data_IF_485593448654
#
_entry.id   IF_485593448654
#
_cell.length_a   1.000
_cell.length_b   1.000
_cell.length_c   1.000
_cell.angle_alpha   90.00
_cell.angle_beta   90.00
_cell.angle_gamma   90.00
#
_symmetry.space_group_name_H-M   'P 1'
#
loop_
_entity.id
_entity.type
_entity.pdbx_description
1 polymer ?
#
# COMPACT_ATOMS: atom_id res chain seq x y z
N UNK A 1 45.33 5.72 -7.19
CA UNK A 1 44.06 6.16 -7.19
C UNK A 1 43.44 4.51 -7.13
N UNK A 2 43.31 3.90 -6.07
CA UNK A 2 42.40 2.85 -5.99
C UNK A 2 41.80 2.69 -4.79
N UNK A 3 40.66 2.93 -3.97
CA UNK A 3 40.02 3.31 -2.22
C UNK A 3 39.68 1.40 -2.65
N UNK A 4 40.30 0.62 -1.80
CA UNK A 4 39.58 -0.55 -1.08
C UNK A 4 38.39 -0.67 -0.52
N UNK A 5 37.29 -0.74 -1.06
CA UNK A 5 35.67 -0.81 -0.20
C UNK A 5 36.19 -2.20 0.93
N UNK A 6 36.61 -1.81 2.29
CA UNK A 6 36.40 -3.12 2.95
C UNK A 6 34.67 -3.15 3.11
N UNK A 7 34.54 -4.59 2.78
CA UNK A 7 32.99 -5.01 3.60
C UNK A 7 32.65 -4.58 4.88
N UNK A 8 31.98 -3.70 5.06
CA UNK A 8 31.45 -3.27 6.60
C UNK A 8 30.72 -4.17 6.73
N UNK A 9 30.35 -5.13 7.36
CA UNK A 9 29.91 -6.25 8.37
C UNK A 9 28.83 -5.11 8.99
N UNK A 10 27.70 -5.02 8.95
CA UNK A 10 26.57 -4.61 10.24
C UNK A 10 25.12 -3.85 9.54
N UNK A 11 24.79 -4.28 8.08
CA UNK A 11 23.41 -3.70 8.33
C UNK A 11 21.89 -4.76 7.46
N UNK A 12 23.16 -6.17 7.10
CA UNK A 12 22.39 -6.39 5.87
C UNK A 12 21.08 -7.55 7.34
N UNK A 13 21.65 -7.99 8.80
CA UNK A 13 21.28 -9.05 9.65
C UNK A 13 19.62 -8.74 9.86
N UNK A 14 19.22 -7.22 10.22
CA UNK A 14 17.90 -7.07 10.63
C UNK A 14 17.18 -7.23 9.46
N UNK A 15 17.31 -6.61 8.42
CA UNK A 15 16.38 -6.69 7.35
C UNK A 15 16.54 -7.83 6.17
N UNK A 16 17.39 -8.75 6.92
CA UNK A 16 16.89 -10.50 6.48
C UNK A 16 16.15 -11.05 7.16
N UNK A 17 15.77 -11.03 8.37
CA UNK A 17 14.84 -11.52 9.46
C UNK A 17 13.55 -11.04 9.26
N UNK A 18 13.09 -9.59 8.57
CA UNK A 18 12.37 -9.34 7.94
C UNK A 18 11.64 -10.07 6.95
N UNK A 19 12.17 -10.52 6.16
CA UNK A 19 12.20 -11.22 4.68
C UNK A 19 12.06 -12.78 4.82
N UNK A 20 12.42 -13.37 5.77
CA UNK A 20 12.12 -14.85 5.75
C UNK A 20 11.04 -15.22 6.19
N UNK A 21 10.63 -16.23 5.26
CA UNK A 21 9.61 -17.13 5.84
C UNK A 21 8.90 -17.36 7.13
N UNK A 22 7.83 -16.74 7.09
CA UNK A 22 7.26 -17.03 8.62
C UNK A 22 7.29 -18.40 9.32
N UNK A 23 7.43 -19.66 8.80
CA UNK A 23 7.49 -20.99 9.13
C UNK A 23 8.41 -21.23 9.52
N UNK A 24 9.56 -20.06 9.34
CA UNK A 24 11.07 -20.49 9.69
C UNK A 24 11.03 -20.16 10.82
N UNK A 25 10.60 -18.82 11.37
CA UNK A 25 10.55 -18.38 12.23
C UNK A 25 10.13 -18.50 13.64
N UNK A 26 8.76 -19.26 13.29
CA UNK A 26 7.52 -19.86 14.38
C UNK A 26 8.84 -21.27 14.69
N UNK A 27 9.41 -21.94 13.35
CA UNK A 27 10.34 -23.38 13.76
C UNK A 27 11.25 -22.92 14.75
N UNK A 28 12.26 -21.87 14.41
CA UNK A 28 13.06 -21.08 15.41
C UNK A 28 12.29 -21.47 17.16
N UNK A 29 11.53 -20.00 16.95
CA UNK A 29 10.83 -19.79 18.18
C UNK A 29 10.95 -21.44 19.26
N UNK A 30 10.46 -22.59 18.58
CA UNK A 30 9.87 -23.27 19.29
C UNK A 30 11.20 -24.51 19.16
N UNK A 31 12.11 -23.89 18.95
CA UNK A 31 13.00 -25.22 18.85
C UNK A 31 14.06 -24.79 20.22
N UNK A 32 14.91 -26.11 20.47
CA UNK A 32 15.45 -26.43 21.60
C UNK A 32 16.25 -25.33 21.14
N UNK A 33 17.38 -24.32 22.34
CA UNK A 33 18.79 -23.73 21.95
C UNK A 33 19.26 -24.69 21.29
N UNK A 34 19.91 -25.90 21.70
CA UNK A 34 21.31 -26.55 21.08
C UNK A 34 20.95 -26.80 19.65
N UNK A 35 19.46 -26.58 18.64
CA UNK A 35 19.28 -26.72 17.65
C UNK A 35 19.79 -25.63 16.94
N UNK A 36 19.64 -24.34 17.21
CA UNK A 36 19.94 -23.21 16.66
C UNK A 36 21.20 -22.44 15.86
N UNK A 37 21.34 -21.99 14.76
CA UNK A 37 22.56 -21.26 14.66
C UNK A 37 23.31 -20.93 15.86
N UNK A 38 24.80 -20.84 16.00
CA UNK A 38 25.38 -19.74 17.22
C UNK A 38 25.13 -18.53 16.97
N UNK A 39 25.18 -18.12 15.88
CA UNK A 39 25.25 -16.45 15.15
C UNK A 39 23.84 -16.28 15.42
N UNK A 40 22.79 -17.10 14.91
CA UNK A 40 21.18 -16.29 14.63
C UNK A 40 21.09 -16.50 16.43
N UNK A 41 21.62 -17.25 17.34
CA UNK A 41 21.20 -17.25 18.89
C UNK A 41 21.95 -15.90 19.00
N UNK A 42 22.77 -15.58 18.79
CA UNK A 42 23.65 -14.16 19.76
C UNK A 42 22.82 -13.05 19.49
N UNK A 43 21.80 -12.65 17.99
CA UNK A 43 21.63 -11.94 18.00
C UNK A 43 19.89 -11.92 18.29
N UNK A 44 19.18 -13.57 18.70
CA UNK A 44 17.86 -13.64 19.50
C UNK A 44 17.25 -13.17 20.02
N UNK A 45 18.40 -13.04 21.37
CA UNK A 45 17.86 -12.44 22.54
C UNK A 45 17.77 -10.65 22.43
N UNK A 46 18.57 -10.57 21.71
CA UNK A 46 18.40 -9.46 21.75
C UNK A 46 17.16 -8.42 20.59
N UNK A 47 16.85 -9.41 19.50
CA UNK A 47 15.64 -8.97 18.69
C UNK A 47 14.32 -9.26 19.54
N UNK A 48 14.55 -10.27 20.17
CA UNK A 48 13.08 -10.90 21.02
C UNK A 48 12.83 -9.50 21.92
N UNK A 49 14.02 -9.10 22.79
CA UNK A 49 13.40 -7.80 23.47
C UNK A 49 13.27 -6.77 22.98
N UNK A 50 13.19 -6.59 21.42
CA UNK A 50 12.89 -5.09 20.72
C UNK A 50 11.78 -5.28 19.93
N UNK A 51 11.19 -6.33 19.65
CA UNK A 51 9.89 -6.75 18.76
C UNK A 51 9.01 -7.31 19.58
N UNK A 52 8.07 -5.98 19.95
CA UNK A 52 6.63 -6.23 20.68
C UNK A 52 6.17 -7.35 20.31
N UNK A 53 5.37 -8.23 21.00
CA UNK A 53 5.07 -9.94 21.34
C UNK A 53 3.75 -9.80 20.05
N UNK A 54 3.16 -8.52 19.67
CA UNK A 54 1.85 -8.43 18.68
C UNK A 54 2.40 -8.63 17.65
N UNK A 55 3.79 -8.03 17.42
CA UNK A 55 4.07 -8.35 15.77
C UNK A 55 4.56 -9.59 15.32
N UNK A 56 4.09 -10.76 16.32
CA UNK A 56 3.99 -12.19 15.90
C UNK A 56 2.32 -12.47 15.95
N UNK A 57 1.73 -11.91 16.45
CA UNK A 57 -0.09 -12.52 16.44
C UNK A 57 -0.27 -12.59 15.19
N UNK A 58 -0.97 -14.00 15.09
CA UNK A 58 -2.08 -14.42 14.07
C UNK A 58 -3.45 -14.29 14.67
N UNK A 59 -4.32 -13.29 13.89
CA UNK A 59 -5.61 -13.21 14.34
C UNK A 59 -6.45 -14.52 13.07
N UNK A 60 -7.26 -15.52 13.50
CA UNK A 60 -7.85 -16.45 13.17
C UNK A 60 -7.03 -16.95 11.37
N UNK A 61 -5.81 -17.42 12.42
CA UNK A 61 -4.76 -17.94 10.51
C UNK A 61 -3.82 -16.51 9.49
N UNK A 62 -4.35 -15.83 9.91
CA UNK A 62 -3.99 -14.19 9.08
C UNK A 62 -3.40 -12.96 9.92
N UNK A 63 -1.69 -12.92 9.59
CA UNK A 63 -1.61 -11.86 10.09
C UNK A 63 -1.65 -10.47 9.55
N UNK A 64 -1.97 -9.54 10.40
CA UNK A 64 -1.49 -8.25 10.40
C UNK A 64 -0.16 -8.31 10.20
N UNK A 65 0.24 -7.78 8.81
CA UNK A 65 1.78 -7.72 8.74
C UNK A 65 2.22 -6.48 9.56
N UNK A 66 2.72 -6.62 10.71
CA UNK A 66 3.52 -5.40 11.36
C UNK A 66 4.73 -5.07 11.14
N UNK A 67 5.02 -3.69 10.45
CA UNK A 67 6.54 -3.52 10.09
C UNK A 67 6.61 -3.74 8.95
N UNK A 68 5.69 -4.75 8.03
CA UNK A 68 6.01 -5.14 6.66
C UNK A 68 5.92 -3.71 5.83
N UNK A 69 7.12 -4.05 4.16
CA UNK A 69 7.34 -3.58 3.67
C UNK A 69 6.60 -3.67 2.22
N UNK A 70 6.25 -2.77 1.57
CA UNK A 70 5.67 -3.14 0.75
C UNK A 70 6.51 -3.48 -0.74
N UNK A 71 5.37 -4.10 -1.51
CA UNK A 71 6.40 -4.33 -2.82
C UNK A 71 6.08 -3.52 -3.89
N UNK A 72 6.88 -3.55 -4.77
CA UNK A 72 6.45 -2.97 -6.10
C UNK A 72 5.21 -3.62 -7.08
N UNK A 73 4.94 -5.29 -7.01
CA UNK A 73 4.42 -5.86 -7.54
C UNK A 73 3.25 -6.27 -6.39
N UNK A 74 3.28 -5.27 -5.24
CA UNK A 74 2.17 -6.06 -4.38
C UNK A 74 1.35 -4.40 -3.97
N UNK A 75 -0.35 -5.20 -4.12
CA UNK A 75 -1.55 -3.90 -4.05
C UNK A 75 -1.22 -4.02 -2.58
N UNK A 76 -1.98 -2.79 -2.33
CA UNK A 76 -2.06 -1.83 -0.96
C UNK A 76 -4.00 -2.17 -0.70
N UNK A 77 -4.56 -3.57 -0.08
CA UNK A 77 -6.01 -3.69 -0.21
C UNK A 77 -6.90 -2.60 0.46
N UNK A 78 -6.27 -1.37 1.46
CA UNK A 78 -6.97 -0.34 1.18
C UNK A 78 -6.42 0.82 2.25
N UNK A 79 -6.70 1.63 1.52
CA UNK A 79 -5.70 3.09 1.59
C UNK A 79 -5.84 3.53 3.00
N UNK A 80 -6.02 3.46 4.37
CA UNK A 80 -6.25 3.78 5.74
C UNK A 80 -5.82 5.06 6.20
N UNK A 81 -6.74 5.99 6.64
CA UNK A 81 -6.24 7.25 7.77
C UNK A 81 -5.42 7.52 8.12
N UNK A 82 -4.12 6.24 8.37
CA UNK A 82 -3.10 7.02 9.53
C UNK A 82 -1.85 5.52 8.46
N UNK A 83 -0.87 6.00 8.11
CA UNK A 83 0.19 4.43 7.83
C UNK A 83 0.60 3.69 9.10
N UNK A 84 -0.31 3.42 9.80
CA UNK A 84 0.23 2.83 10.96
C UNK A 84 0.63 1.50 10.95
N UNK A 85 2.48 1.17 10.83
CA UNK A 85 3.57 0.54 10.44
C UNK A 85 2.47 -0.96 11.75
N UNK A 86 2.14 -1.02 12.81
CA UNK A 86 1.32 -1.88 13.65
C UNK A 86 0.58 -2.87 13.17
N UNK A 87 -0.18 -2.03 12.18
CA UNK A 87 -1.04 -3.00 11.61
C UNK A 87 -1.31 -3.46 10.17
N UNK A 88 -0.51 -2.66 9.60
CA UNK A 88 -0.31 -3.11 7.92
C UNK A 88 0.77 -3.14 7.46
N UNK A 89 0.72 -3.39 6.39
CA UNK A 89 2.26 -3.30 5.65
C UNK A 89 1.98 -1.25 4.95
N UNK A 90 3.01 -0.55 5.26
CA UNK A 90 3.01 0.74 5.16
C UNK A 90 4.65 0.71 5.03
N UNK A 91 5.19 0.62 4.75
CA UNK A 91 6.53 0.96 4.71
C UNK A 91 7.08 1.28 2.93
N UNK A 92 7.59 2.03 2.70
CA UNK A 92 8.30 2.02 1.11
C UNK A 92 8.76 1.00 1.04
N UNK A 93 8.87 0.27 -0.34
CA UNK A 93 9.26 -1.16 -1.17
C UNK A 93 11.13 -0.32 -0.73
N UNK A 94 11.81 0.74 -1.03
CA UNK A 94 12.98 1.23 -0.83
C UNK A 94 13.92 1.59 0.06
N UNK A 95 12.75 2.77 0.66
CA UNK A 95 12.94 3.49 2.01
C UNK A 95 12.60 3.18 3.52
N UNK A 96 13.66 3.88 4.19
CA UNK A 96 13.18 3.02 6.06
C UNK A 96 12.03 4.17 6.10
N UNK A 97 10.77 4.48 5.67
CA UNK A 97 9.94 5.47 6.35
C UNK A 97 8.54 4.81 5.35
N UNK A 98 7.28 5.11 6.65
CA UNK A 98 6.31 4.93 5.88
C UNK A 98 5.65 5.56 4.52
N UNK A 99 5.02 5.28 4.07
CA UNK A 99 4.23 5.69 2.35
C UNK A 99 3.78 7.60 3.00
N UNK A 100 4.44 8.36 2.09
CA UNK A 100 4.09 9.65 2.42
C UNK A 100 2.47 9.82 2.08
N UNK A 101 1.97 10.78 2.33
CA UNK A 101 0.39 11.33 2.12
C UNK A 101 0.08 11.52 0.79
N UNK A 102 1.42 11.85 -0.42
CA UNK A 102 1.47 12.25 -1.60
C UNK A 102 1.06 10.60 -2.28
N UNK A 103 1.77 9.47 -1.96
CA UNK A 103 1.94 8.13 -2.61
C UNK A 103 0.56 7.41 -2.07
N UNK A 104 -0.55 7.76 -0.57
CA UNK A 104 -1.19 7.54 -0.58
C UNK A 104 -2.30 8.06 -1.36
N UNK A 105 -2.26 9.15 -1.57
CA UNK A 105 -3.03 9.73 -2.78
C UNK A 105 -3.42 9.45 -3.87
N UNK A 106 -1.75 8.81 -4.85
CA UNK A 106 -1.94 8.37 -5.80
C UNK A 106 -2.23 6.91 -5.75
N UNK A 107 -2.41 6.50 -4.88
CA UNK A 107 -3.33 5.22 -4.81
C UNK A 107 -4.07 5.00 -4.27
N UNK A 108 -5.31 6.00 -3.99
CA UNK A 108 -6.38 6.53 -4.50
C UNK A 108 -6.82 7.63 -5.40
N UNK A 109 -5.78 7.69 -6.38
CA UNK A 109 -5.81 7.96 -8.21
C UNK A 109 -6.42 9.37 -7.52
N UNK A 110 -5.84 10.18 -6.41
CA UNK A 110 -5.89 11.63 -6.75
C UNK A 110 -5.08 11.99 -7.60
N UNK A 111 -5.51 13.56 -8.34
CA UNK A 111 -4.70 13.77 -9.35
C UNK A 111 -3.16 14.96 -8.74
N UNK A 112 -2.13 14.90 -9.27
CA UNK A 112 -0.77 15.44 -8.52
C UNK A 112 -0.72 16.86 -8.17
N UNK A 113 -2.20 17.54 -8.96
CA UNK A 113 -1.94 19.02 -8.61
C UNK A 113 -3.34 19.15 -7.05
N UNK A 114 -3.71 18.06 -6.66
CA UNK A 114 -4.65 18.35 -5.43
C UNK A 114 -4.21 18.38 -4.15
N UNK A 115 -4.28 19.84 -3.70
CA UNK A 115 -4.04 19.99 -2.21
C UNK A 115 -4.49 19.73 -1.17
N UNK A 116 -3.70 18.68 -0.54
CA UNK A 116 -4.92 18.48 1.00
C UNK A 116 -4.08 19.50 2.30
N UNK A 117 -5.36 20.28 2.72
CA UNK A 117 -5.04 21.35 3.59
C UNK A 117 -4.77 20.86 5.26
N UNK A 118 -4.03 21.65 6.43
CA UNK A 118 -4.23 20.88 7.21
C UNK A 118 -3.18 20.42 7.95
N UNK A 119 -3.30 19.85 9.73
CA UNK A 119 -1.90 18.93 9.94
C UNK A 119 -1.67 17.44 9.30
N UNK A 120 -0.62 17.16 9.37
CA UNK A 120 0.01 15.99 8.89
C UNK A 120 -1.35 14.76 9.03
N UNK A 121 -1.53 14.43 9.86
CA UNK A 121 -2.68 13.74 10.25
C UNK A 121 -3.66 13.89 9.69
N UNK A 122 -4.72 14.96 10.15
CA UNK A 122 -5.92 15.34 9.02
C UNK A 122 -5.74 15.16 7.32
N UNK A 123 -4.63 15.47 6.96
CA UNK A 123 -4.27 15.34 5.37
C UNK A 123 -4.01 13.69 5.02
N UNK A 124 -3.62 12.76 6.19
CA UNK A 124 -4.02 11.33 6.36
C UNK A 124 -5.41 10.65 6.38
N UNK A 125 -6.51 11.54 7.20
CA UNK A 125 -7.56 10.98 7.29
C UNK A 125 -8.51 11.58 5.97
N UNK A 126 -8.05 12.66 5.34
CA UNK A 126 -9.23 13.06 4.34
C UNK A 126 -8.22 12.17 3.33
N UNK A 127 -7.60 11.49 2.94
CA UNK A 127 -6.83 10.92 2.23
C UNK A 127 -7.57 9.08 1.90
N UNK A 128 -7.35 8.41 3.10
CA UNK A 128 -8.11 7.56 4.02
C UNK A 128 -9.54 7.31 3.98
N UNK A 129 -10.13 8.78 3.77
CA UNK A 129 -11.81 8.64 4.20
C UNK A 129 -12.57 8.92 2.92
N UNK A 130 -11.27 9.17 1.82
CA UNK A 130 -11.99 9.86 0.27
C UNK A 130 -11.99 8.48 -0.54
N UNK A 131 -13.33 8.95 -1.18
CA UNK A 131 -13.73 7.34 -2.33
C UNK A 131 -12.74 7.75 -3.29
N UNK A 132 -12.13 7.11 -4.23
CA UNK A 132 -11.63 6.62 -4.77
C UNK A 132 -11.61 7.32 -6.85
N UNK A 133 -10.96 8.67 -6.80
CA UNK A 133 -11.10 9.54 -7.81
C UNK A 133 -11.52 8.75 -9.10
N UNK A 134 -11.35 7.81 -9.48
CA UNK A 134 -11.40 7.10 -10.47
C UNK A 134 -12.68 6.49 -10.51
N UNK A 135 -13.52 5.71 -9.26
CA UNK A 135 -14.54 5.41 -9.18
C UNK A 135 -15.59 6.91 -8.98
N UNK A 136 -15.82 7.73 -8.53
CA UNK A 136 -16.53 8.95 -8.70
C UNK A 136 -16.50 9.25 -9.73
N UNK A 137 -15.45 9.20 -10.58
CA UNK A 137 -15.40 9.62 -12.02
C UNK A 137 -16.39 8.84 -13.23
N UNK A 138 -16.38 7.48 -12.99
CA UNK A 138 -17.51 6.70 -13.23
C UNK A 138 -19.03 6.69 -12.88
N UNK A 139 -18.99 6.70 -11.65
CA UNK A 139 -20.50 7.38 -11.19
C UNK A 139 -21.03 8.40 -12.02
N UNK A 140 -19.86 9.49 -11.85
CA UNK A 140 -20.09 11.03 -12.42
C UNK A 140 -20.70 10.98 -13.85
N UNK A 141 -20.22 10.17 -14.02
CA UNK A 141 -20.45 10.12 -16.30
C UNK A 141 -21.59 9.31 -15.98
N UNK A 142 -21.50 8.20 -15.75
CA UNK A 142 -23.21 7.30 -15.11
C UNK A 142 -24.18 8.31 -15.29
N UNK A 143 -24.50 9.09 -13.97
CA UNK A 143 -25.04 10.13 -13.43
C UNK A 143 -25.46 10.85 -14.89
N UNK A 144 -24.58 12.18 -15.70
CA UNK A 144 -24.18 12.65 -16.38
C UNK A 144 -25.22 11.87 -17.76
N UNK A 145 -25.01 10.96 -18.46
CA UNK A 145 -25.62 10.63 -19.22
C UNK A 145 -26.97 10.19 -19.01
N UNK A 146 -27.24 9.58 -17.90
CA UNK A 146 -29.03 9.23 -17.01
C UNK A 146 -29.88 11.13 -17.11
N UNK A 147 -29.32 12.06 -16.68
CA UNK A 147 -29.31 12.87 -16.82
C UNK A 147 -29.94 13.62 -18.42
N UNK A 148 -28.93 13.44 -19.25
CA UNK A 148 -29.18 13.53 -20.57
C UNK A 148 -29.89 12.36 -20.97
N UNK A 149 -30.66 11.73 -20.40
CA UNK A 149 -31.79 10.68 -20.74
C UNK A 149 -31.10 9.93 -22.18
N UNK A 150 -29.82 9.39 -21.95
CA UNK A 150 -28.76 8.60 -22.77
C UNK A 150 -28.99 7.34 -22.85
N UNK A 151 -29.22 6.99 -21.16
CA UNK A 151 -29.28 5.41 -21.00
C UNK A 151 -30.78 5.04 -21.00
N UNK A 152 -30.99 3.47 -20.97
CA UNK A 152 -31.98 3.10 -20.76
C UNK A 152 -32.37 2.48 -19.43
N UNK A 153 -33.20 1.55 -18.73
CA UNK A 153 -33.21 1.47 -17.22
C UNK A 153 -32.15 0.08 -16.88
N UNK A 154 -31.27 0.11 -17.82
CA UNK A 154 -30.46 -1.10 -17.05
C UNK A 154 -29.44 -1.63 -15.75
N UNK A 155 -29.11 -1.86 -15.21
CA UNK A 155 -28.70 -1.94 -14.12
C UNK A 155 -26.97 -1.38 -13.85
N UNK A 156 -26.58 -2.21 -15.18
CA UNK A 156 -24.73 -1.90 -15.58
C UNK A 156 -24.67 -1.08 -16.70
N UNK A 157 -23.57 -0.21 -17.23
CA UNK A 157 -23.36 0.18 -18.33
C UNK A 157 -21.99 -0.27 -18.52
N UNK A 158 -21.33 0.12 -19.74
CA UNK A 158 -20.35 -0.31 -19.95
C UNK A 158 -19.61 1.26 -20.29
N UNK A 159 -18.48 1.48 -19.70
CA UNK A 159 -17.78 2.79 -20.39
C UNK A 159 -17.20 2.62 -21.36
N UNK A 160 -16.89 3.82 -22.06
CA UNK A 160 -16.07 4.15 -23.42
C UNK A 160 -14.81 3.35 -23.25
N UNK A 161 -14.39 3.44 -24.96
CA UNK A 161 -12.86 2.44 -24.41
C UNK A 161 -12.06 3.74 -23.96
N UNK A 162 -10.80 3.44 -23.26
CA UNK A 162 -10.08 4.12 -22.59
C UNK A 162 -10.56 5.19 -21.56
N UNK A 163 -11.50 4.66 -21.25
CA UNK A 163 -12.38 5.90 -20.41
C UNK A 163 -11.42 6.35 -19.42
N UNK A 164 -10.51 5.67 -18.75
CA UNK A 164 -9.30 5.88 -17.61
C UNK A 164 -8.31 7.10 -17.80
N UNK A 165 -8.42 6.91 -19.32
CA UNK A 165 -7.16 7.49 -19.78
C UNK A 165 -7.25 8.88 -20.54
N UNK A 166 -9.03 9.09 -20.58
CA UNK A 166 -9.54 9.99 -21.74
C UNK A 166 -9.30 11.18 -21.03
N UNK A 167 -9.50 12.76 -21.38
CA UNK A 167 -9.86 13.83 -20.55
C UNK A 167 -11.28 13.85 -20.75
N UNK A 168 -12.08 14.57 -19.76
CA UNK A 168 -13.37 15.35 -19.91
C UNK A 168 -13.53 16.45 -21.76
N UNK A 169 -12.85 16.37 -22.16
CA UNK A 169 -12.65 17.11 -23.70
C UNK A 169 -12.93 15.88 -24.28
N UNK A 170 -12.43 15.01 -24.37
CA UNK A 170 -12.47 13.62 -25.09
C UNK A 170 -13.47 12.86 -24.78
N UNK A 171 -13.79 12.96 -24.53
CA UNK A 171 -15.14 11.99 -23.34
C UNK A 171 -16.48 13.11 -23.90
N UNK A 172 -16.54 14.07 -23.77
CA UNK A 172 -17.38 15.22 -24.11
C UNK A 172 -17.78 14.92 -26.03
N UNK A 173 -16.55 14.84 -26.57
CA UNK A 173 -16.84 14.90 -27.81
C UNK A 173 -17.18 13.46 -28.58
N UNK A 174 -16.86 12.30 -27.24
CA UNK A 174 -17.84 11.38 -27.99
C UNK A 174 -19.39 10.94 -27.43
N UNK A 175 -19.66 11.87 -26.95
CA UNK A 175 -21.01 11.57 -26.61
C UNK A 175 -21.71 12.61 -27.50
N UNK A 176 -20.90 13.52 -28.32
CA UNK A 176 -21.63 14.24 -29.26
C UNK A 176 -21.93 13.22 -30.52
N UNK A 177 -20.67 12.64 -30.85
CA UNK A 177 -20.55 11.52 -32.36
C UNK A 177 -21.70 10.90 -32.33
N UNK A 178 -21.91 10.03 -31.31
CA UNK A 178 -23.49 8.55 -31.04
C UNK A 178 -25.08 9.88 -31.47
N UNK A 179 -24.80 11.09 -31.04
CA UNK A 179 -26.14 11.51 -31.80
C UNK A 179 -26.48 11.91 -32.64
N UNK A 180 -26.17 11.35 -34.00
CA UNK A 180 -26.41 11.44 -35.28
C UNK A 180 -26.83 10.26 -35.97
#
# INVERSE_FOLDING_TARGET
>A
MHFSCSPLIGRADHAFLMQQPRSELKSYKNSPPSSRPLQLMSNWEKIANVVPDYAFTFEQGRSKRPFARLWWDETVPTVVTFPSCHNQAALHPEQDRPLTIREYARLQGFPDYYRFCGTIKERYCQTGNAVAVPVARALGYAMGLAFRKLIGDEPLMTLPPKFSQSNYLQLAKSLSHESH
#
